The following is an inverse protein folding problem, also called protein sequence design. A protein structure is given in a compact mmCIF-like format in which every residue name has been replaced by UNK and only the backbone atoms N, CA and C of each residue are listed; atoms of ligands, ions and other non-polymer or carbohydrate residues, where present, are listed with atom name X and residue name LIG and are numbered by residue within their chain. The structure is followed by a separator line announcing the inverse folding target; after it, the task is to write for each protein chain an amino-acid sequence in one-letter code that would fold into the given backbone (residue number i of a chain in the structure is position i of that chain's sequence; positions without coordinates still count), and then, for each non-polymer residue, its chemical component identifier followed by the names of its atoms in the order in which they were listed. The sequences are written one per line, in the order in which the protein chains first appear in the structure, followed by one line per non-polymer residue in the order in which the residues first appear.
data_IF_809024787138
#
_entry.id   IF_809024787138
#
_cell.length_a   1.000
_cell.length_b   1.000
_cell.length_c   1.000
_cell.angle_alpha   90.00
_cell.angle_beta   90.00
_cell.angle_gamma   90.00
#
_symmetry.space_group_name_H-M   'P 1'
#
loop_
_entity.id
_entity.type
_entity.pdbx_description
1 polymer ?
#
# COMPACT_ATOMS: atom_id res chain seq x y z
N UNK A 1 -17.05 16.28 -10.73
CA UNK A 1 -17.08 15.13 -10.82
C UNK A 1 -15.39 14.72 -10.08
N UNK A 2 -15.14 14.85 -9.13
CA UNK A 2 -13.87 14.57 -8.70
C UNK A 2 -12.82 13.49 -9.31
N UNK A 3 -11.71 13.42 -9.91
CA UNK A 3 -10.72 12.04 -10.26
C UNK A 3 -10.20 11.34 -9.46
N UNK A 4 -10.43 10.14 -9.13
CA UNK A 4 -10.39 9.39 -8.10
C UNK A 4 -8.88 9.05 -8.24
N UNK A 5 -8.25 8.68 -6.96
CA UNK A 5 -6.61 8.58 -6.56
C UNK A 5 -6.32 7.61 -7.58
N UNK A 6 -6.72 6.55 -8.39
CA UNK A 6 -6.48 5.52 -9.26
C UNK A 6 -6.62 6.18 -10.22
N UNK A 7 -7.16 6.93 -10.79
CA UNK A 7 -6.94 7.09 -11.99
C UNK A 7 -5.63 8.41 -12.41
N UNK A 8 -5.54 8.95 -11.15
CA UNK A 8 -4.11 10.22 -11.23
C UNK A 8 -3.44 9.24 -11.11
N UNK A 9 -3.17 8.11 -10.36
CA UNK A 9 -2.19 7.14 -10.11
C UNK A 9 -1.04 6.55 -10.82
N UNK A 10 -2.46 6.04 -11.94
CA UNK A 10 -2.20 5.44 -13.49
C UNK A 10 -1.60 6.98 -14.45
N UNK A 11 -2.10 7.48 -13.90
CA UNK A 11 -1.40 8.50 -14.98
C UNK A 11 0.31 9.06 -14.47
N UNK A 12 0.46 8.99 -12.90
CA UNK A 12 1.99 9.24 -12.93
C UNK A 12 2.75 8.35 -12.76
N UNK A 13 1.82 6.83 -12.49
CA UNK A 13 2.96 5.94 -12.79
C UNK A 13 3.32 5.98 -14.06
N UNK A 14 2.53 5.94 -15.26
CA UNK A 14 2.90 5.86 -16.54
C UNK A 14 4.18 7.46 -16.84
N UNK A 15 4.26 8.56 -16.10
CA UNK A 15 5.09 9.15 -16.32
C UNK A 15 6.10 9.04 -15.55
N UNK A 16 6.29 7.84 -14.78
CA UNK A 16 7.44 7.40 -13.77
C UNK A 16 8.32 8.48 -13.10
N UNK A 17 7.42 9.65 -12.65
CA UNK A 17 7.58 10.73 -12.12
C UNK A 17 7.16 10.64 -10.55
N UNK A 18 7.89 11.22 -9.87
CA UNK A 18 7.58 11.67 -8.67
C UNK A 18 6.95 10.35 -7.42
N UNK A 19 8.09 9.54 -7.07
CA UNK A 19 7.93 8.42 -6.50
C UNK A 19 7.03 8.58 -5.13
N UNK A 20 7.22 9.21 -4.32
CA UNK A 20 6.66 9.63 -3.38
C UNK A 20 4.94 10.02 -3.17
N UNK A 21 4.75 10.54 -4.75
CA UNK A 21 3.14 10.22 -4.79
C UNK A 21 2.78 9.55 -5.56
N UNK A 22 3.29 8.83 -5.87
CA UNK A 22 3.29 7.20 -6.91
C UNK A 22 2.77 6.60 -5.47
N UNK A 23 3.31 6.53 -4.14
CA UNK A 23 3.23 5.42 -3.31
C UNK A 23 2.20 6.31 -2.38
N UNK A 24 1.93 7.27 -2.07
CA UNK A 24 0.87 8.39 -1.76
C UNK A 24 -0.70 7.59 -2.21
N UNK A 25 -0.38 7.67 -4.07
CA UNK A 25 -1.39 7.12 -4.56
C UNK A 25 -1.85 6.03 -4.39
N UNK A 26 -0.65 4.84 -3.98
CA UNK A 26 -1.17 3.32 -4.11
C UNK A 26 -1.80 3.29 -3.16
N UNK A 27 -1.98 4.51 -1.51
CA UNK A 27 -2.11 3.78 -0.32
C UNK A 27 -3.64 4.48 -0.28
N UNK A 28 -3.84 5.49 -0.85
CA UNK A 28 -4.90 7.00 -1.13
C UNK A 28 -6.15 6.03 -2.02
N UNK A 29 -5.75 5.69 -2.86
CA UNK A 29 -6.40 5.10 -3.70
C UNK A 29 -7.13 3.63 -3.08
N UNK A 30 -6.56 2.71 -2.42
CA UNK A 30 -6.90 1.59 -1.77
C UNK A 30 -7.79 2.17 -0.83
N UNK A 31 -8.06 3.51 -0.11
CA UNK A 31 -8.94 3.65 1.08
C UNK A 31 -9.97 4.12 0.60
N UNK A 32 -9.93 4.94 -1.00
CA UNK A 32 -11.01 5.31 -1.17
C UNK A 32 -12.00 3.92 -1.67
N UNK A 33 -11.73 3.17 -2.03
CA UNK A 33 -12.32 2.02 -2.30
C UNK A 33 -12.48 0.91 -1.47
N UNK A 34 -12.29 1.19 -0.12
CA UNK A 34 -12.29 0.39 1.38
C UNK A 34 -11.59 -1.25 1.10
N UNK A 35 -11.01 -0.89 0.23
CA UNK A 35 -9.25 -2.36 0.42
C UNK A 35 -8.75 -2.73 1.91
N UNK A 36 -9.00 -4.08 2.10
CA UNK A 36 -8.33 -4.43 2.93
C UNK A 36 -6.88 -4.75 2.96
N UNK A 37 -6.26 -4.85 2.23
CA UNK A 37 -4.91 -4.97 1.99
C UNK A 37 -4.29 -4.87 0.85
N UNK A 38 -3.41 -3.72 0.26
CA UNK A 38 -2.05 -3.57 -0.71
C UNK A 38 -1.32 -4.64 -1.18
N UNK A 39 -1.20 -4.94 -2.18
CA UNK A 39 0.07 -5.65 -2.88
C UNK A 39 0.82 -5.49 -3.97
N UNK A 40 1.75 -5.26 -3.70
CA UNK A 40 2.53 -4.57 -4.79
C UNK A 40 3.28 -5.97 -5.53
N UNK A 41 3.50 -6.56 -5.98
CA UNK A 41 4.40 -7.77 -6.26
C UNK A 41 5.09 -7.59 -7.80
N UNK A 42 6.25 -7.82 -7.65
CA UNK A 42 7.07 -8.02 -8.92
C UNK A 42 7.07 -9.32 -9.54
N UNK A 43 6.82 -9.31 -10.98
CA UNK A 43 6.58 -10.29 -11.75
C UNK A 43 7.55 -10.19 -13.18
N UNK A 44 7.77 -11.35 -13.61
CA UNK A 44 8.97 -11.50 -14.54
C UNK A 44 9.25 -10.27 -15.40
N UNK A 45 7.99 -9.87 -16.28
CA UNK A 45 8.52 -8.56 -17.01
C UNK A 45 7.61 -6.97 -16.77
N UNK A 46 6.54 -7.36 -15.30
CA UNK A 46 6.48 -6.16 -14.54
C UNK A 46 5.64 -6.29 -13.37
N UNK A 47 5.54 -5.17 -12.49
CA UNK A 47 4.77 -5.22 -11.48
C UNK A 47 3.65 -4.76 -11.15
N UNK A 48 2.65 -5.83 -10.90
CA UNK A 48 1.33 -5.79 -10.51
C UNK A 48 0.91 -5.42 -9.28
N UNK A 49 0.07 -3.96 -9.27
CA UNK A 49 -0.81 -3.93 -8.24
C UNK A 49 -1.68 -4.05 -7.80
N UNK A 50 -2.24 -4.88 -6.37
CA UNK A 50 -3.52 -5.56 -6.71
C UNK A 50 -4.00 -4.87 -5.03
N UNK A 51 -5.35 -4.51 -5.29
CA UNK A 51 -6.24 -4.62 -3.87
C UNK A 51 -6.95 -5.73 -3.29
N UNK A 52 -6.97 -6.13 -1.62
CA UNK A 52 -8.17 -7.02 -1.56
C UNK A 52 -9.41 -6.19 -1.49
N UNK A 53 -10.44 -6.15 -2.04
CA UNK A 53 -11.60 -5.51 -1.88
C UNK A 53 -12.96 -6.84 -1.62
N UNK A 54 -13.57 -6.28 -0.30
CA UNK A 54 -14.79 -7.37 -0.05
C UNK A 54 -14.02 -9.25 -0.31
N UNK A 55 -12.65 -8.79 0.02
CA UNK A 55 -12.16 -11.07 0.38
C UNK A 55 -11.60 -11.15 -0.55
N UNK A 56 -11.47 -10.30 -1.84
CA UNK A 56 -10.86 -10.79 -3.53
C UNK A 56 -10.43 -10.21 -3.47
N UNK A 57 -8.65 -10.14 -4.06
CA UNK A 57 -7.60 -9.29 -4.82
C UNK A 57 -8.05 -9.38 -5.84
N UNK A 58 -7.70 -7.85 -6.80
CA UNK A 58 -8.02 -7.79 -7.66
C UNK A 58 -7.45 -6.36 -8.75
N UNK A 59 -6.75 -6.82 -9.59
CA UNK A 59 -5.91 -6.27 -10.14
C UNK A 59 -6.00 -4.49 -10.52
N UNK A 60 -5.60 -3.79 -10.00
CA UNK A 60 -5.65 -2.17 -10.22
C UNK A 60 -4.48 -2.04 -11.22
N UNK A 61 -3.24 -2.02 -11.42
CA UNK A 61 -3.09 -1.89 -12.76
C UNK A 61 -1.07 -2.77 -12.47
N UNK A 62 -0.73 -2.26 -13.91
CA UNK A 62 0.72 -2.79 -13.55
C UNK A 62 1.78 -1.65 -14.09
N UNK A 63 3.08 -1.90 -14.12
CA UNK A 63 3.90 -1.22 -14.15
C UNK A 63 5.55 -1.74 -14.75
N UNK A 64 6.42 -0.66 -15.06
CA UNK A 64 7.70 -1.13 -15.45
C UNK A 64 8.33 -1.83 -14.73
N UNK A 65 8.95 -2.46 -14.16
CA UNK A 65 9.95 -2.94 -12.78
C UNK A 65 10.78 -1.64 -13.11
N UNK A 66 11.61 -1.59 -13.59
CA UNK A 66 12.05 -0.19 -13.52
C UNK A 66 12.16 1.13 -12.40
N UNK A 67 10.71 1.20 -12.23
CA UNK A 67 10.30 1.91 -11.01
C UNK A 67 10.14 0.77 -9.37
N UNK A 68 9.66 -0.18 -9.44
CA UNK A 68 9.70 -0.91 -8.46
C UNK A 68 10.54 -0.60 -7.11
N UNK A 69 12.15 -0.73 -7.52
CA UNK A 69 13.02 -0.65 -6.36
C UNK A 69 13.11 0.36 -6.14
N UNK A 70 12.46 1.91 -6.57
CA UNK A 70 11.93 3.49 -5.78
C UNK A 70 10.98 3.46 -5.21
N UNK A 71 9.86 2.55 -5.33
CA UNK A 71 8.85 2.32 -5.24
C UNK A 71 9.08 1.33 -3.73
N UNK A 72 9.68 0.36 -3.56
CA UNK A 72 9.84 -0.21 -2.56
C UNK A 72 11.09 0.63 -1.60
N UNK A 73 11.66 1.20 -1.64
CA UNK A 73 12.94 1.78 -1.23
C UNK A 73 11.84 2.86 -0.48
N UNK A 74 10.71 3.47 -0.95
CA UNK A 74 10.30 4.76 -0.66
C UNK A 74 9.29 4.31 0.40
N UNK A 75 8.44 2.91 0.40
CA UNK A 75 7.77 2.59 1.36
C UNK A 75 8.63 1.92 2.76
N UNK A 76 10.05 1.45 2.03
CA UNK A 76 10.38 0.74 3.50
C UNK A 76 10.79 2.36 4.05
N UNK A 77 11.40 3.23 3.85
CA UNK A 77 11.64 4.33 4.42
C UNK A 77 10.24 5.02 5.49
N UNK A 78 8.88 5.02 4.75
CA UNK A 78 8.03 5.42 5.52
C UNK A 78 7.49 4.60 6.97
N UNK A 79 8.22 3.04 6.89
CA UNK A 79 7.85 2.29 7.49
C UNK A 79 8.60 1.99 8.29
N UNK A 80 9.99 2.81 8.23
CA UNK A 80 11.19 2.46 9.24
C UNK A 80 11.92 0.97 9.14
N UNK A 81 11.51 0.74 7.76
CA UNK A 81 12.33 -0.67 7.35
C UNK A 81 13.67 -0.61 6.44
N UNK A 82 14.84 -1.12 6.93
CA UNK A 82 16.12 -1.14 6.04
C UNK A 82 16.22 -1.46 4.63
N UNK A 83 16.50 -0.17 4.16
CA UNK A 83 16.30 0.12 2.43
C UNK A 83 17.59 -0.77 2.22
N UNK A 84 18.56 -1.18 2.51
CA UNK A 84 19.75 -1.87 1.77
C UNK A 84 19.47 -3.16 2.20
N UNK A 85 18.51 -3.46 3.06
CA UNK A 85 18.30 -5.46 3.14
C UNK A 85 17.57 -5.76 2.39
N UNK A 86 17.40 -6.79 1.26
CA UNK A 86 16.33 -6.91 0.26
C UNK A 86 16.55 -8.46 0.52
N UNK A 87 17.13 -9.13 1.42
CA UNK A 87 17.46 -10.63 1.42
C UNK A 87 16.37 -11.18 2.41
N UNK A 88 16.02 -10.57 2.92
CA UNK A 88 15.04 -11.04 4.19
C UNK A 88 13.86 -10.61 4.29
N UNK A 89 12.58 -10.87 5.08
CA UNK A 89 11.71 -10.33 5.13
C UNK A 89 11.72 -9.17 6.54
N UNK A 90 11.07 -8.21 6.18
CA UNK A 90 10.73 -7.03 7.39
C UNK A 90 9.64 -6.88 7.27
N UNK A 91 9.04 -6.60 8.58
CA UNK A 91 8.11 -5.86 8.77
C UNK A 91 8.01 -4.18 9.67
N UNK A 92 6.73 -3.57 9.59
CA UNK A 92 6.84 -2.03 9.41
C UNK A 92 5.60 -2.03 9.81
N UNK A 93 5.44 -0.45 10.02
CA UNK A 93 4.00 0.41 10.30
C UNK A 93 4.64 1.65 9.47
N UNK A 94 3.06 1.87 8.73
CA UNK A 94 3.12 3.21 8.45
C UNK A 94 1.70 4.21 8.93
N UNK A 95 2.01 5.10 9.97
CA UNK A 95 0.83 5.83 10.73
C UNK A 95 0.82 6.95 9.81
N UNK A 96 -0.82 7.10 9.09
CA UNK A 96 -0.84 7.90 8.82
C UNK A 96 -2.62 8.97 8.90
N UNK A 97 -2.60 9.84 8.10
CA UNK A 97 -3.53 10.21 7.76
C UNK A 97 -4.27 10.65 6.53
N UNK A 98 -5.45 10.00 6.02
CA UNK A 98 -6.15 10.47 4.90
C UNK A 98 -7.52 10.42 4.84
N UNK A 99 -7.93 11.65 4.12
CA UNK A 99 -9.31 12.42 4.35
C UNK A 99 -9.93 12.42 6.02
N UNK A 100 -9.04 12.77 6.64
CA UNK A 100 -9.04 12.72 8.50
C UNK A 100 -9.23 12.33 8.84
N UNK A 101 -8.65 10.94 8.29
CA UNK A 101 -9.19 9.49 9.38
C UNK A 101 -7.60 9.01 9.59
N UNK A 102 -7.46 8.75 10.91
CA UNK A 102 -5.89 8.10 11.38
C UNK A 102 -6.34 6.79 10.79
N UNK A 103 -4.94 6.61 9.84
CA UNK A 103 -4.72 4.62 9.50
C UNK A 103 -3.13 4.64 10.09
N UNK A 104 -3.56 3.16 9.87
CA UNK A 104 -2.22 2.55 10.17
C UNK A 104 -1.98 1.48 9.22
N UNK A 105 -0.54 1.48 8.49
CA UNK A 105 -0.84 0.14 7.58
C UNK A 105 0.54 -0.75 8.46
N UNK A 106 0.03 -1.92 7.95
CA UNK A 106 1.26 -3.06 8.64
C UNK A 106 1.56 -3.69 7.36
N UNK A 107 2.94 -3.35 7.16
CA UNK A 107 3.70 -3.25 6.18
C UNK A 107 4.51 -4.67 6.22
N UNK A 108 5.18 -5.79 4.54
CA UNK A 108 5.75 -6.42 5.32
C UNK A 108 6.13 -6.83 4.24
N UNK A 109 7.49 -7.06 4.00
CA UNK A 109 8.51 -7.08 2.90
C UNK A 109 8.83 -8.36 2.73
N UNK A 110 8.57 -9.14 1.56
CA UNK A 110 9.24 -10.41 1.13
C UNK A 110 9.40 -10.57 -0.19
N UNK A 111 11.44 -11.03 0.32
CA UNK A 111 12.15 -11.82 -1.17
C UNK A 111 11.40 -12.63 -2.17
N UNK A 112 11.41 -12.21 -3.25
CA UNK A 112 11.13 -13.33 -3.97
C UNK A 112 11.84 -13.16 -4.95
N UNK A 113 12.12 -14.50 -6.15
CA UNK A 113 12.95 -14.55 -7.32
C UNK A 113 13.00 -13.16 -8.14
N UNK A 114 11.99 -12.39 -8.49
CA UNK A 114 11.82 -10.91 -9.07
C UNK A 114 12.38 -10.05 -8.44
N UNK A 115 12.02 -9.73 -6.91
CA UNK A 115 12.44 -8.74 -6.10
C UNK A 115 11.50 -9.06 -4.80
N UNK A 116 11.39 -7.67 -4.46
CA UNK A 116 10.62 -7.58 -3.55
C UNK A 116 9.64 -7.50 -3.42
N UNK A 117 8.49 -7.93 -2.78
CA UNK A 117 7.18 -8.21 -2.65
C UNK A 117 6.66 -7.09 -1.31
N UNK A 118 5.80 -6.42 -1.37
CA UNK A 118 5.03 -5.73 -0.54
C UNK A 118 3.67 -5.97 -0.51
N UNK A 119 3.33 -6.29 1.14
CA UNK A 119 1.64 -6.31 1.88
C UNK A 119 1.51 -5.41 2.64
N UNK A 120 0.41 -5.06 2.37
CA UNK A 120 0.34 -3.63 3.68
C UNK A 120 -0.97 -4.10 3.70
N UNK A 121 -1.44 -4.26 5.29
CA UNK A 121 -2.71 -4.46 5.60
C UNK A 121 -3.48 -3.30 5.81
N UNK A 122 -4.52 -2.50 5.99
CA UNK A 122 -4.71 -1.31 5.97
C UNK A 122 -5.97 -1.51 7.33
N UNK A 123 -5.40 -0.77 8.86
CA UNK A 123 -6.41 -0.61 9.46
C UNK A 123 -7.02 0.62 10.04
N UNK A 124 -7.87 1.47 9.96
CA UNK A 124 -8.62 2.65 9.83
C UNK A 124 -9.08 2.47 11.77
N UNK A 125 -8.32 3.32 11.80
CA UNK A 125 -8.38 3.70 13.32
C UNK A 125 -9.50 4.54 13.99
N UNK A 126 -10.07 4.81 13.13
CA UNK A 126 -11.32 5.90 13.03
C UNK A 126 -12.45 4.96 13.49
N UNK A 127 -12.26 4.12 12.50
CA UNK A 127 -13.41 2.49 13.30
C UNK A 127 -12.75 2.29 14.71
N UNK A 128 -13.68 2.23 15.31
CA UNK A 128 -12.77 1.65 16.86
C UNK A 128 -13.43 0.36 16.87
N UNK A 129 -12.49 -0.71 17.66
CA UNK A 129 -13.20 -1.62 17.78
C UNK A 129 -14.38 -1.60 18.93
N UNK A 130 -15.23 -1.56 18.98
CA UNK A 130 -16.47 -1.24 19.81
C UNK A 130 -15.63 -1.73 21.42
N UNK A 131 -15.26 -0.52 21.85
CA UNK A 131 -15.16 -0.64 23.20
C UNK A 131 -16.37 -1.85 24.27
N UNK A 132 -15.79 -2.17 25.34
CA UNK A 132 -16.44 -2.82 26.23
C UNK A 132 -18.03 -2.30 26.28
N UNK A 133 -17.71 -0.88 26.56
CA UNK A 133 -18.73 -0.30 26.81
C UNK A 133 -19.91 0.02 25.98
N UNK A 134 -19.55 0.20 24.28
CA UNK A 134 -19.88 0.14 23.17
C UNK A 134 -20.77 -1.48 23.18
N UNK A 135 -20.07 -2.41 23.52
CA UNK A 135 -20.80 -3.68 23.76
C UNK A 135 -21.82 -3.81 24.47
N UNK A 136 -21.90 -2.39 25.05
CA UNK A 136 -23.44 -2.59 26.12
C UNK A 136 -23.04 -3.50 27.76
N UNK A 137 -21.45 -3.39 27.74
CA UNK A 137 -21.03 -4.03 28.88
C UNK A 137 -20.98 -3.15 29.65
N UNK A 138 -21.49 -2.75 30.53
CA UNK A 138 -21.34 -1.90 31.19
C UNK A 138 -21.18 -1.76 32.07
#
# INVERSE_FOLDING_TARGET
MATNSIEILKEQIYKGENIGQICDLMIIGAVEINASDIHVEPLTNIVRLRYRVDGELREILEYQPFLHQQVIARFKIMSNLKIDEARIPQDGRISTVINNKPLDLRVSTLPTVHGEKIVMRIVDKSKKIPDLMDLGIE
#
